data_IF_331264698753
#
_entry.id   IF_331264698753
#
_cell.length_a   1.000
_cell.length_b   1.000
_cell.length_c   1.000
_cell.angle_alpha   90.00
_cell.angle_beta   90.00
_cell.angle_gamma   90.00
#
_symmetry.space_group_name_H-M   'P 1'
#
loop_
_entity.id
_entity.type
_entity.pdbx_description
1 polymer ?
#
# COMPACT_ATOMS: atom_id res chain seq x y z
N UNK A 1 -14.45 1.04 31.17
CA UNK A 1 -12.90 0.86 30.59
C UNK A 1 -12.97 1.49 29.08
N UNK A 2 -12.47 2.33 29.07
CA UNK A 2 -12.06 2.86 27.22
C UNK A 2 -10.90 1.84 26.66
N UNK A 3 -11.69 1.04 25.80
CA UNK A 3 -10.42 -0.12 24.84
C UNK A 3 -9.61 1.47 24.48
N UNK A 4 -8.16 0.78 24.53
CA UNK A 4 -6.67 1.17 24.15
C UNK A 4 -7.00 1.60 22.62
N UNK A 5 -6.88 2.89 22.44
CA UNK A 5 -7.06 3.60 21.39
C UNK A 5 -5.58 3.78 20.81
N UNK A 6 -5.55 3.39 19.21
CA UNK A 6 -4.46 3.52 18.76
C UNK A 6 -3.79 4.62 18.68
N UNK A 7 -2.26 4.19 19.01
CA UNK A 7 -1.28 5.80 18.91
C UNK A 7 -1.47 6.65 17.77
N UNK A 8 -2.04 7.87 18.58
CA UNK A 8 -1.93 9.15 17.74
C UNK A 8 -0.58 9.39 16.39
N UNK A 9 -0.12 8.38 15.99
CA UNK A 9 1.19 8.44 15.46
C UNK A 9 1.01 7.55 14.06
N UNK A 10 1.69 8.41 12.70
CA UNK A 10 1.36 7.78 11.23
C UNK A 10 -0.41 7.65 11.46
N UNK A 11 -0.66 7.87 9.89
CA UNK A 11 -1.91 7.82 9.35
C UNK A 11 -1.74 6.83 8.16
N UNK A 12 -2.63 6.23 7.61
CA UNK A 12 -2.98 5.84 6.21
C UNK A 12 -4.55 6.26 5.71
N UNK A 13 -5.11 6.31 4.91
CA UNK A 13 -5.74 7.00 3.87
C UNK A 13 -6.87 6.27 4.08
N UNK A 14 -8.15 6.84 4.62
CA UNK A 14 -9.02 6.14 4.51
C UNK A 14 -10.11 5.39 3.31
N UNK A 15 -9.50 5.71 2.40
CA UNK A 15 -9.33 5.39 0.85
C UNK A 15 -9.09 3.99 0.98
N UNK A 16 -7.72 3.83 1.45
CA UNK A 16 -6.73 2.03 1.79
C UNK A 16 -7.93 1.17 2.35
N UNK A 17 -8.76 1.64 3.29
CA UNK A 17 -10.22 0.80 4.07
C UNK A 17 -11.08 0.45 3.30
N UNK A 18 -10.92 1.30 2.57
CA UNK A 18 -12.61 1.13 2.27
C UNK A 18 -12.23 0.09 1.00
N UNK A 19 -11.20 0.53 0.19
CA UNK A 19 -10.48 -0.21 -1.19
C UNK A 19 -10.44 -2.24 -0.67
N UNK A 20 -9.61 -2.23 0.46
CA UNK A 20 -9.70 -3.80 1.33
C UNK A 20 -10.88 -4.04 1.40
N UNK A 21 -11.76 -3.25 2.25
CA UNK A 21 -13.18 -3.92 2.21
C UNK A 21 -13.67 -4.57 1.21
N UNK A 22 -14.17 -2.88 0.09
CA UNK A 22 -14.55 -3.59 -1.29
C UNK A 22 -13.85 -4.52 -1.94
N UNK A 23 -12.51 -5.02 -2.29
CA UNK A 23 -12.23 -6.13 -2.70
C UNK A 23 -11.94 -7.15 -2.01
N UNK A 24 -11.94 -7.00 -0.39
CA UNK A 24 -12.24 -8.37 0.51
C UNK A 24 -13.79 -9.47 0.05
N UNK A 25 -14.65 -8.11 0.32
CA UNK A 25 -16.09 -8.95 -0.01
C UNK A 25 -16.17 -9.26 -1.61
N UNK A 26 -15.50 -8.56 -2.26
CA UNK A 26 -16.09 -8.49 -3.80
C UNK A 26 -14.46 -10.27 -4.10
N UNK A 27 -14.18 -10.12 -3.33
CA UNK A 27 -13.21 -11.46 -3.92
C UNK A 27 -13.44 -12.63 -3.29
N UNK A 28 -13.76 -12.71 -1.94
CA UNK A 28 -14.10 -13.84 -0.74
C UNK A 28 -15.46 -13.76 -0.04
N UNK A 29 -16.00 -12.83 -0.02
CA UNK A 29 -17.40 -12.82 0.54
C UNK A 29 -17.48 -12.48 1.70
N UNK A 30 -18.76 -11.81 2.45
CA UNK A 30 -18.99 -11.08 3.65
C UNK A 30 -18.62 -12.01 4.98
N UNK A 31 -18.36 -13.46 4.45
CA UNK A 31 -18.39 -14.66 5.57
C UNK A 31 -16.90 -14.04 6.04
N UNK A 32 -15.82 -14.12 4.97
CA UNK A 32 -14.46 -14.59 4.93
C UNK A 32 -13.90 -13.15 5.26
N UNK A 33 -14.72 -12.12 5.13
CA UNK A 33 -14.49 -10.70 5.72
C UNK A 33 -14.43 -10.08 6.91
N UNK A 34 -16.01 -11.13 7.66
CA UNK A 34 -16.07 -10.76 9.28
C UNK A 34 -15.16 -11.60 9.92
N UNK A 35 -14.74 -12.91 9.04
CA UNK A 35 -13.90 -13.51 10.11
C UNK A 35 -12.22 -12.43 10.34
N UNK A 36 -11.80 -12.17 8.87
CA UNK A 36 -10.72 -11.60 9.20
C UNK A 36 -11.06 -10.04 10.20
N UNK A 37 -12.05 -9.52 10.26
CA UNK A 37 -11.75 -8.30 11.46
C UNK A 37 -12.08 -8.48 13.09
N UNK A 38 -12.82 -9.96 12.89
CA UNK A 38 -12.94 -10.64 14.46
C UNK A 38 -11.16 -11.32 14.83
N UNK A 39 -10.44 -11.36 13.91
CA UNK A 39 -8.84 -11.45 14.12
C UNK A 39 -8.16 -10.29 14.39
N UNK A 40 -8.54 -8.97 13.97
CA UNK A 40 -8.25 -7.74 13.84
C UNK A 40 -8.42 -7.63 15.66
N UNK A 41 -7.49 -6.39 15.94
CA UNK A 41 -7.57 -5.73 17.51
C UNK A 41 -9.32 -5.02 17.26
N UNK A 42 -10.01 -5.36 18.07
CA UNK A 42 -11.22 -5.01 18.44
C UNK A 42 -11.12 -3.17 17.88
N UNK A 43 -10.33 -2.36 18.23
CA UNK A 43 -10.77 -1.05 17.82
C UNK A 43 -10.63 -1.10 16.07
N UNK A 44 -10.02 -1.89 15.37
CA UNK A 44 -9.99 -1.89 13.91
C UNK A 44 -11.17 -2.34 13.31
N UNK A 45 -12.51 -2.80 14.39
CA UNK A 45 -13.76 -3.25 14.08
C UNK A 45 -14.64 -2.24 14.40
N UNK A 46 -14.20 -1.02 15.37
CA UNK A 46 -14.76 0.40 15.65
C UNK A 46 -14.79 0.71 14.35
N UNK A 47 -13.59 0.85 13.81
CA UNK A 47 -13.46 1.44 12.43
C UNK A 47 -14.42 1.52 11.67
N UNK A 48 -15.07 0.65 11.11
CA UNK A 48 -15.42 -0.58 10.39
C UNK A 48 -17.20 -0.66 10.66
N UNK A 49 -17.10 -0.87 11.80
CA UNK A 49 -19.13 -0.71 12.44
C UNK A 49 -19.37 1.22 11.86
N UNK A 50 -18.16 1.87 11.74
CA UNK A 50 -18.44 3.24 10.92
C UNK A 50 -18.86 3.69 9.92
N UNK A 51 -18.61 4.70 9.24
CA UNK A 51 -17.97 5.43 8.40
C UNK A 51 -16.98 5.88 8.04
N UNK A 52 -16.04 4.91 7.36
CA UNK A 52 -14.80 5.60 6.70
C UNK A 52 -14.62 6.71 5.05
N UNK A 53 -14.95 7.92 5.92
CA UNK A 53 -14.45 8.95 4.50
C UNK A 53 -12.86 8.56 3.71
N UNK A 54 -13.23 8.36 2.63
CA UNK A 54 -12.07 8.12 1.72
C UNK A 54 -11.07 8.72 1.87
N UNK A 55 -11.44 10.35 2.25
CA UNK A 55 -10.43 11.84 2.54
C UNK A 55 -9.85 11.28 3.96
N UNK A 56 -10.59 11.37 4.78
CA UNK A 56 -9.93 10.88 6.68
C UNK A 56 -8.45 10.29 6.08
N UNK A 57 -7.79 10.63 7.36
CA UNK A 57 -7.15 10.19 8.09
C UNK A 57 -6.70 8.98 8.80
N UNK A 58 -6.57 8.10 8.87
CA UNK A 58 -6.69 6.96 10.09
C UNK A 58 -5.75 6.57 10.60
N UNK A 59 -5.54 5.79 11.92
CA UNK A 59 -4.31 5.59 12.40
C UNK A 59 -3.46 4.47 11.33
N UNK A 60 -2.31 4.53 11.43
CA UNK A 60 -1.47 3.51 10.33
C UNK A 60 -1.30 2.11 11.12
N UNK A 61 -1.04 2.30 12.96
CA UNK A 61 -1.61 1.04 12.78
C UNK A 61 -2.39 0.09 12.89
N UNK A 62 -3.93 0.61 12.83
CA UNK A 62 -4.76 -0.16 12.54
C UNK A 62 -4.70 -0.50 10.63
N UNK A 63 -4.55 -0.10 10.13
CA UNK A 63 -4.13 -0.33 8.94
C UNK A 63 -3.01 -1.83 9.04
N UNK A 64 -1.84 -1.64 9.16
CA UNK A 64 -1.12 -2.34 9.50
C UNK A 64 -1.77 -3.62 10.15
N UNK A 65 -2.89 -3.78 11.12
CA UNK A 65 -3.71 -4.47 12.08
C UNK A 65 -4.65 -5.13 10.97
N UNK A 66 -5.18 -4.75 10.07
CA UNK A 66 -6.61 -5.28 9.48
C UNK A 66 -5.71 -5.94 8.45
N UNK A 67 -4.58 -5.58 7.72
CA UNK A 67 -3.65 -6.13 6.81
C UNK A 67 -2.85 -7.24 7.17
N UNK A 68 -2.62 -7.69 8.10
CA UNK A 68 -1.83 -8.71 9.20
C UNK A 68 -2.75 -9.66 9.31
N UNK A 69 -4.14 -9.49 9.75
CA UNK A 69 -5.22 -10.22 10.28
C UNK A 69 -6.03 -10.76 9.28
N UNK A 70 -5.88 -10.04 8.06
CA UNK A 70 -6.89 -10.57 6.74
C UNK A 70 -5.92 -11.52 6.28
N UNK A 71 -4.78 -10.98 6.12
CA UNK A 71 -3.81 -11.98 4.93
C UNK A 71 -3.27 -12.37 5.69
N UNK A 72 -3.50 -12.98 6.64
CA UNK A 72 -2.38 -13.78 7.71
C UNK A 72 -3.75 -15.30 7.64
N UNK A 73 -4.52 -14.72 7.96
CA UNK A 73 -5.95 -15.65 8.10
C UNK A 73 -6.15 -16.37 6.66
N UNK A 74 -6.20 -15.28 5.25
CA UNK A 74 -6.70 -16.16 3.88
C UNK A 74 -5.77 -16.67 3.19
N UNK A 75 -4.46 -16.26 3.56
CA UNK A 75 -3.00 -16.34 2.36
C UNK A 75 -2.94 -17.41 3.10
N UNK A 76 -1.93 -18.46 2.58
CA UNK A 76 -0.69 -19.30 2.97
C UNK A 76 0.33 -18.40 2.87
N UNK A 77 0.63 -17.64 2.14
CA UNK A 77 1.56 -16.59 2.11
C UNK A 77 1.06 -15.16 1.94
N UNK A 78 1.03 -14.17 3.21
CA UNK A 78 0.39 -13.46 3.24
C UNK A 78 0.53 -11.90 2.18
N UNK A 79 1.95 -12.23 1.43
CA UNK A 79 2.53 -11.17 0.96
C UNK A 79 1.60 -11.33 -0.95
N UNK A 80 1.55 -12.27 -1.06
CA UNK A 80 0.87 -12.62 -2.41
C UNK A 80 -0.66 -12.13 -2.09
N UNK A 81 -1.33 -12.38 -1.05
CA UNK A 81 -2.73 -11.50 -0.72
C UNK A 81 -2.47 -10.06 -0.81
N UNK A 82 -1.64 -9.19 -0.25
CA UNK A 82 -1.25 -8.29 -0.30
C UNK A 82 -1.10 -7.52 -1.57
N UNK A 83 -0.04 -8.54 -2.35
CA UNK A 83 -0.02 -7.89 -4.09
C UNK A 83 -1.21 -8.16 -4.92
N UNK A 84 -2.01 -8.87 -4.60
CA UNK A 84 -2.99 -9.00 -5.17
C UNK A 84 -4.37 -7.69 -4.86
N UNK A 85 -4.49 -7.28 -3.49
CA UNK A 85 -4.78 -6.35 -3.26
C UNK A 85 -4.36 -5.07 -3.83
N UNK A 86 -2.76 -5.09 -3.44
CA UNK A 86 -2.52 -3.59 -4.44
C UNK A 86 -2.45 -3.39 -6.30
N UNK A 87 -2.57 -4.80 -6.94
CA UNK A 87 -2.97 -4.61 -8.32
C UNK A 87 -4.41 -4.14 -8.10
N UNK A 88 -5.07 -4.83 -7.31
CA UNK A 88 -6.60 -4.37 -7.56
C UNK A 88 -7.11 -2.85 -7.10
N UNK A 89 -5.87 -2.10 -6.21
CA UNK A 89 -6.22 -0.44 -5.77
C UNK A 89 -5.40 -0.05 -6.68
N UNK A 90 -4.67 -0.47 -7.40
CA UNK A 90 -3.83 0.15 -8.36
C UNK A 90 -4.85 0.32 -9.90
N UNK A 91 -5.81 -0.72 -10.26
CA UNK A 91 -6.25 -0.56 -10.86
C UNK A 91 -7.36 0.32 -10.78
N UNK A 92 -7.65 0.45 -9.70
CA UNK A 92 -9.07 1.25 -9.22
C UNK A 92 -8.37 2.78 -9.34
N UNK A 93 -7.25 3.07 -8.30
CA UNK A 93 -6.80 4.28 -8.08
C UNK A 93 -6.41 5.00 -9.65
N UNK A 94 -5.50 4.50 -10.27
CA UNK A 94 -4.66 5.07 -11.24
C UNK A 94 -5.44 5.01 -12.24
N UNK A 95 -6.74 4.40 -12.30
CA UNK A 95 -7.59 5.34 -13.59
C UNK A 95 -8.11 6.26 -13.19
N UNK A 96 -8.40 6.87 -11.64
CA UNK A 96 -8.77 8.09 -11.61
C UNK A 96 -8.09 8.77 -11.31
N UNK A 97 -6.54 9.12 -11.07
CA UNK A 97 -5.13 9.48 -11.28
C UNK A 97 -4.75 9.91 -12.75
N UNK A 98 -5.12 8.83 -13.31
CA UNK A 98 -4.25 8.44 -14.68
C UNK A 98 -5.26 9.99 -15.62
N UNK A 99 -6.18 10.07 -15.31
CA UNK A 99 -6.66 11.31 -16.27
C UNK A 99 -5.79 12.38 -16.11
N UNK A 100 -5.08 12.46 -15.15
CA UNK A 100 -4.62 13.79 -14.68
C UNK A 100 -2.68 13.71 -14.86
N UNK A 101 -2.22 12.17 -14.71
CA UNK A 101 -0.75 11.94 -14.83
C UNK A 101 -0.65 11.63 -16.44
N UNK A 102 -1.41 10.54 -17.42
CA UNK A 102 -1.42 9.97 -18.18
C UNK A 102 -1.63 11.19 -19.79
N UNK A 103 -2.52 12.37 -19.43
CA UNK A 103 -2.17 13.13 -20.45
C UNK A 103 -1.04 13.60 -20.82
N UNK A 104 -0.08 13.13 -20.08
CA UNK A 104 1.02 14.36 -20.16
C UNK A 104 2.92 13.41 -19.38
N UNK A 105 2.73 12.25 -19.14
CA UNK A 105 3.68 11.64 -18.34
C UNK A 105 4.15 9.79 -19.10
N UNK A 106 5.56 9.81 -19.56
CA UNK A 106 6.07 8.66 -19.63
C UNK A 106 6.37 7.89 -17.86
N UNK A 107 6.90 6.85 -17.87
CA UNK A 107 6.97 6.19 -16.87
C UNK A 107 7.71 6.01 -16.17
N UNK A 108 8.88 6.94 -16.53
CA UNK A 108 10.18 8.19 -15.64
C UNK A 108 8.96 9.09 -14.91
N UNK A 109 8.12 10.09 -15.80
CA UNK A 109 8.05 11.03 -15.25
C UNK A 109 6.88 9.97 -13.74
N UNK A 110 5.91 9.66 -13.82
CA UNK A 110 5.48 8.23 -12.71
C UNK A 110 6.56 8.12 -11.60
N UNK A 111 7.59 7.62 -11.54
CA UNK A 111 8.55 6.69 -10.82
C UNK A 111 9.06 8.32 -10.11
N UNK A 112 9.74 10.06 -10.83
CA UNK A 112 9.85 10.65 -10.36
C UNK A 112 9.01 11.22 -8.96
N UNK A 113 8.08 10.84 -8.99
CA UNK A 113 6.88 11.64 -8.63
C UNK A 113 6.70 10.40 -7.28
N UNK A 114 7.23 9.81 -7.01
CA UNK A 114 6.40 8.20 -5.89
C UNK A 114 6.59 9.20 -4.34
N UNK A 115 7.47 9.83 -4.11
CA UNK A 115 7.36 10.62 -2.84
C UNK A 115 5.98 11.58 -2.99
N UNK A 116 5.44 12.06 -3.60
CA UNK A 116 3.82 12.69 -3.77
C UNK A 116 2.84 11.79 -3.94
N UNK A 117 3.17 10.43 -4.73
CA UNK A 117 1.78 9.35 -4.74
C UNK A 117 2.17 8.49 -3.32
N UNK A 118 2.95 8.32 -2.76
CA UNK A 118 3.15 8.14 -1.68
C UNK A 118 1.97 8.71 0.04
N UNK A 119 2.71 10.11 -0.54
CA UNK A 119 2.00 10.99 0.51
C UNK A 119 0.74 10.98 0.70
N UNK A 120 -0.17 10.49 -0.95
CA UNK A 120 -1.64 10.39 -0.82
C UNK A 120 -1.78 9.21 -0.13
N UNK A 121 -1.38 8.43 0.55
CA UNK A 121 -1.80 7.54 1.11
C UNK A 121 -1.03 6.86 2.25
N UNK A 122 0.09 7.61 2.75
CA UNK A 122 -0.03 7.50 3.88
C UNK A 122 0.89 8.97 4.19
N UNK A 123 0.78 9.65 5.78
CA UNK A 123 1.47 10.43 6.17
C UNK A 123 2.83 10.39 6.54
N UNK A 124 3.55 9.15 6.44
CA UNK A 124 4.83 8.94 7.34
C UNK A 124 5.60 8.20 6.35
N UNK A 125 6.63 8.42 6.27
CA UNK A 125 7.64 7.79 5.55
C UNK A 125 8.21 8.63 3.78
N UNK A 126 9.00 8.53 3.52
CA UNK A 126 9.59 9.25 2.39
C UNK A 126 9.89 8.24 1.45
N UNK A 127 9.06 8.30 0.29
CA UNK A 127 9.42 7.22 -1.03
C UNK A 127 10.13 8.44 -2.14
N UNK A 128 11.23 7.79 -2.76
CA UNK A 128 12.12 8.18 -3.76
C UNK A 128 12.62 7.36 -4.96
N UNK A 129 12.96 7.85 -5.85
CA UNK A 129 12.94 6.83 -7.12
C UNK A 129 14.63 7.68 -7.83
N UNK A 130 15.86 7.00 -8.29
CA UNK A 130 16.52 7.48 -8.84
C UNK A 130 16.91 6.42 -10.57
N UNK A 131 17.04 6.90 -11.30
CA UNK A 131 17.62 6.02 -12.67
C UNK A 131 19.03 5.61 -12.69
N UNK A 132 18.86 4.32 -13.04
CA UNK A 132 20.53 3.63 -13.07
C UNK A 132 20.67 3.55 -14.37
N UNK A 133 19.80 3.47 -15.18
CA UNK A 133 19.67 3.40 -16.77
C UNK A 133 18.38 3.74 -17.26
N UNK A 134 18.58 3.64 -18.84
CA UNK A 134 17.08 3.39 -19.46
C UNK A 134 16.63 2.61 -19.47
N UNK A 135 14.92 2.44 -18.67
CA UNK A 135 14.37 1.47 -17.85
C UNK A 135 14.88 0.71 -16.75
N UNK A 136 15.49 1.07 -16.35
CA UNK A 136 16.00 0.51 -14.66
C UNK A 136 16.30 1.35 -13.97
N UNK A 137 15.67 1.69 -12.83
CA UNK A 137 15.16 2.41 -11.80
C UNK A 137 15.51 1.65 -10.44
N UNK A 138 15.99 2.75 -9.42
CA UNK A 138 16.13 2.26 -7.74
C UNK A 138 15.31 2.82 -7.28
N UNK A 139 14.48 2.27 -6.31
CA UNK A 139 13.34 3.29 -5.32
C UNK A 139 13.68 2.62 -3.86
N UNK A 140 13.48 3.44 -3.47
CA UNK A 140 13.54 3.24 -1.62
C UNK A 140 12.35 3.92 -0.44
N UNK A 141 11.89 3.49 0.01
CA UNK A 141 11.12 3.73 1.29
C UNK A 141 11.77 3.82 2.50
N UNK A 142 11.76 5.10 2.85
CA UNK A 142 12.59 5.92 4.45
C UNK A 142 11.81 5.58 5.14
N UNK A 143 12.20 5.42 6.67
CA UNK A 143 11.02 5.78 7.79
C UNK A 143 11.28 4.66 8.71
N UNK A 144 10.74 4.84 10.10
CA UNK A 144 11.01 4.25 11.14
C UNK A 144 10.61 2.53 10.57
N UNK A 145 11.21 1.37 11.30
CA UNK A 145 10.51 0.43 11.31
C UNK A 145 9.66 -0.22 12.83
N UNK A 146 8.81 0.74 12.20
CA UNK A 146 7.64 0.81 13.62
C UNK A 146 6.52 0.71 13.02
N UNK A 147 5.71 -0.43 13.41
CA UNK A 147 3.97 -0.73 12.69
C UNK A 147 3.35 0.38 13.24
N UNK A 148 3.46 0.80 14.48
CA UNK A 148 2.58 2.05 15.19
C UNK A 148 2.86 2.78 14.73
N UNK A 149 4.05 3.44 13.90
CA UNK A 149 3.66 4.94 13.46
C UNK A 149 4.23 5.24 11.89
N UNK A 150 4.38 3.77 11.29
CA UNK A 150 4.18 4.29 9.70
C UNK A 150 3.61 2.61 8.78
N UNK A 151 3.95 2.49 7.95
CA UNK A 151 3.10 1.60 6.83
C UNK A 151 4.25 0.11 7.55
N UNK A 152 3.52 -0.74 7.68
CA UNK A 152 3.78 -2.44 8.07
C UNK A 152 5.01 -3.04 7.17
N UNK A 153 5.45 -4.26 7.35
CA UNK A 153 6.84 -4.94 6.80
C UNK A 153 5.31 -5.54 5.31
N UNK A 154 4.74 -5.49 5.50
CA UNK A 154 3.34 -6.71 4.43
C UNK A 154 3.39 -5.52 3.29
N UNK A 155 3.07 -4.33 3.81
CA UNK A 155 2.58 -2.79 2.87
C UNK A 155 3.66 -2.78 2.33
N UNK A 156 4.85 -2.64 3.25
CA UNK A 156 6.42 -1.49 2.42
C UNK A 156 6.72 -2.55 1.42
N UNK A 157 6.87 -4.54 1.36
CA UNK A 157 7.22 -5.02 0.99
C UNK A 157 7.14 -5.51 -0.38
N UNK A 158 5.15 -5.37 -0.17
CA UNK A 158 4.52 -6.03 -1.22
C UNK A 158 3.59 -4.82 -1.82
N UNK A 159 2.94 -3.83 -1.36
CA UNK A 159 2.13 -2.75 -1.53
C UNK A 159 2.86 -2.11 -2.88
N UNK A 160 4.01 -1.45 -2.93
CA UNK A 160 4.14 -0.14 -4.10
C UNK A 160 4.58 -1.05 -4.89
N UNK A 161 4.86 -2.11 -5.26
CA UNK A 161 5.79 -2.91 -6.48
C UNK A 161 4.42 -3.13 -7.44
N UNK A 162 3.16 -3.70 -7.18
CA UNK A 162 2.11 -4.76 -7.83
C UNK A 162 1.39 -2.97 -8.30
N UNK A 163 1.38 -1.63 -7.37
CA UNK A 163 0.35 -0.93 -7.60
C UNK A 163 1.68 -0.04 -8.75
N UNK A 164 2.63 0.37 -9.09
CA UNK A 164 4.11 0.91 -10.05
C UNK A 164 3.51 0.04 -11.02
N UNK A 165 3.63 -1.41 -10.61
CA UNK A 165 3.44 -2.18 -12.24
C UNK A 165 2.48 -1.72 -12.90
N UNK A 166 0.88 -1.25 -12.04
CA UNK A 166 0.11 -1.50 -12.83
C UNK A 166 0.45 0.26 -13.14
N UNK A 167 1.24 1.27 -13.13
CA UNK A 167 1.32 2.55 -13.24
C UNK A 167 1.98 2.54 -14.95
N UNK A 168 2.89 1.44 -14.42
CA UNK A 168 3.94 1.56 -15.15
C UNK A 168 3.36 1.00 -16.91
N UNK A 169 2.38 -0.09 -17.04
CA UNK A 169 1.62 -0.61 -18.05
C UNK A 169 0.63 0.50 -18.39
N UNK A 170 -0.04 1.64 -17.95
CA UNK A 170 -1.09 2.45 -18.56
C UNK A 170 -0.16 3.17 -18.72
N UNK A 171 1.29 3.46 -18.41
CA UNK A 171 2.42 4.31 -19.12
C UNK A 171 2.78 3.86 -20.36
N UNK A 172 2.01 3.07 -20.91
CA UNK A 172 2.69 2.43 -22.62
C UNK A 172 4.02 1.54 -22.65
N UNK A 173 4.62 1.40 -21.04
CA UNK A 173 5.82 0.35 -20.94
C UNK A 173 5.94 -0.63 -19.66
N UNK A 174 4.94 -1.43 -19.91
CA UNK A 174 4.68 -2.31 -18.93
C UNK A 174 6.38 -3.16 -18.31
N UNK A 175 6.12 -2.86 -17.13
CA UNK A 175 7.11 -3.31 -16.38
C UNK A 175 7.09 -4.14 -15.23
N UNK A 176 8.09 -4.87 -14.72
CA UNK A 176 8.46 -5.09 -12.86
C UNK A 176 8.96 -4.10 -12.03
N UNK A 177 8.19 -4.11 -10.62
CA UNK A 177 9.09 -3.64 -9.70
C UNK A 177 9.42 -4.95 -8.35
N UNK A 178 10.37 -5.13 -8.28
CA UNK A 178 10.41 -6.07 -7.21
C UNK A 178 10.92 -4.99 -5.88
N UNK A 179 10.43 -5.84 -4.85
CA UNK A 179 10.78 -5.71 -3.49
C UNK A 179 12.90 -6.18 -3.08
N UNK A 180 13.41 -5.78 -2.53
CA UNK A 180 14.88 -6.04 -2.82
C UNK A 180 15.78 -6.24 -1.31
N UNK A 181 14.95 -5.11 -0.19
CA UNK A 181 15.65 -5.26 1.30
C UNK A 181 14.55 -4.60 1.62
N UNK A 182 14.39 -4.87 3.14
CA UNK A 182 13.43 -4.07 3.80
C UNK A 182 13.88 -3.72 4.86
N UNK A 183 13.48 -2.23 5.65
CA UNK A 183 13.79 -1.36 6.95
C UNK A 183 13.55 -2.45 8.07
N UNK A 184 12.52 -3.36 7.77
CA UNK A 184 11.81 -4.50 8.92
C UNK A 184 13.02 -5.03 8.85
N UNK A 185 14.14 -5.49 7.93
CA UNK A 185 15.20 -6.26 8.58
C UNK A 185 16.35 -5.91 9.10
N UNK A 186 16.55 -4.76 10.50
CA UNK A 186 16.98 -4.33 10.40
C UNK A 186 18.16 -3.31 9.75
N UNK A 187 17.33 -2.87 7.98
CA UNK A 187 18.22 -2.14 7.17
C UNK A 187 17.28 -0.84 7.01
N UNK A 188 18.40 0.28 6.89
CA UNK A 188 18.43 2.09 7.22
C UNK A 188 16.66 2.23 5.88
N UNK A 189 16.48 1.53 5.13
CA UNK A 189 15.11 1.81 4.30
C UNK A 189 14.78 0.11 3.90
N UNK A 190 13.73 0.16 2.92
CA UNK A 190 12.96 -0.38 2.09
C UNK A 190 13.80 -0.15 0.42
N UNK A 191 14.41 -1.25 -0.06
CA UNK A 191 14.82 -0.78 -1.53
C UNK A 191 14.29 -1.96 -2.88
N UNK A 192 13.63 -0.94 -4.04
CA UNK A 192 12.47 -2.10 -4.78
C UNK A 192 13.94 -1.42 -6.02
N UNK A 193 13.61 -2.40 -7.07
CA UNK A 193 13.93 -2.37 -8.31
C UNK A 193 12.71 -1.91 -9.69
N UNK A 194 12.88 -1.31 -10.56
CA UNK A 194 12.03 -1.16 -11.21
C UNK A 194 12.36 -1.31 -12.73
N UNK A 195 12.19 -2.65 -13.37
CA UNK A 195 12.52 -2.95 -14.62
C UNK A 195 11.35 -2.40 -16.19
N UNK A 196 11.78 -2.22 -17.20
CA UNK A 196 11.17 -2.34 -18.10
C UNK A 196 12.10 -2.20 -19.69
N UNK A 197 11.36 -2.54 -20.95
CA UNK A 197 12.13 -2.36 -22.14
C UNK A 197 11.26 -1.19 -22.76
N UNK A 198 12.32 0.07 -23.07
CA UNK A 198 11.48 0.81 -24.08
C UNK A 198 11.88 0.71 -25.67
#
# INVERSE_FOLDING_TARGET
MVPPSFPDHGRAKGLLFNYLREWALDTHGEATWTRGLKHARPEVKGLYDGMILASSWQPVAAWNDICSAFFGMEYADPNNGMRLFCSYLGDRELNTLVKMVLKLGSPEFMLKRTGFLWGRYFDTGKFGAEEVAPGHWRLWLEGPADDATTAGALTCSNGPGPWLEQGLALSGNPGTVRHVRCRYQGLDRCELEARWTK
#
